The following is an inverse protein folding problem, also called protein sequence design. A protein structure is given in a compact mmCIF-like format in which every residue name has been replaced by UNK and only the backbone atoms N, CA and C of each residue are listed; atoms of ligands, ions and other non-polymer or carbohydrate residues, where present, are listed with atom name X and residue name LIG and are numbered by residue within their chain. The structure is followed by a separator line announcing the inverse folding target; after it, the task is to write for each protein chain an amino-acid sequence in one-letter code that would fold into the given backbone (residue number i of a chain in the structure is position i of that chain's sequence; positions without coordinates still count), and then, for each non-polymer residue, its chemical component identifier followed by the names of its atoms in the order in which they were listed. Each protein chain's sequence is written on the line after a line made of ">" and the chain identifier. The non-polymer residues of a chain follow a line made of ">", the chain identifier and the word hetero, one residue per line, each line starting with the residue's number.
data_IF_372455761016
#
_entry.id   IF_372455761016
#
_cell.length_a   1.000
_cell.length_b   1.000
_cell.length_c   1.000
_cell.angle_alpha   90.00
_cell.angle_beta   90.00
_cell.angle_gamma   90.00
#
_symmetry.space_group_name_H-M   'P 1'
#
loop_
_entity.id
_entity.type
_entity.pdbx_description
1 polymer ?
#
# COMPACT_ATOMS: atom_id res chain seq x y z
N UNK A 1 -1.54 -7.84 -5.29
CA UNK A 1 -1.71 -6.48 -4.57
C UNK A 1 -0.63 -5.48 -5.74
N UNK A 2 0.66 -6.28 -5.89
CA UNK A 2 1.76 -5.69 -6.64
C UNK A 2 1.84 -4.32 -7.59
N UNK A 3 0.23 -5.00 -8.60
CA UNK A 3 0.01 -3.58 -10.14
C UNK A 3 -0.57 -2.56 -9.28
N UNK A 4 -1.22 -2.93 -8.20
CA UNK A 4 -2.27 -1.69 -7.74
C UNK A 4 -1.02 -0.80 -7.11
N UNK A 5 -0.09 -1.23 -6.13
CA UNK A 5 0.76 -0.35 -5.48
C UNK A 5 1.52 0.15 -6.49
N UNK A 6 2.03 -0.33 -7.61
CA UNK A 6 2.43 0.67 -8.86
C UNK A 6 1.59 1.61 -9.23
N UNK A 7 0.07 1.27 -9.95
CA UNK A 7 -0.66 2.20 -10.08
C UNK A 7 -1.01 3.26 -9.35
N UNK A 8 -1.05 2.69 -7.99
CA UNK A 8 -1.62 3.74 -6.99
C UNK A 8 -0.17 5.45 -6.99
N UNK A 9 1.26 4.43 -7.13
CA UNK A 9 2.32 5.51 -6.85
C UNK A 9 2.29 6.22 -8.19
N UNK A 10 1.84 5.72 -9.51
CA UNK A 10 2.13 6.44 -10.65
C UNK A 10 0.85 7.31 -11.31
N UNK A 11 -0.38 6.86 -10.57
CA UNK A 11 -1.53 7.79 -11.05
C UNK A 11 -2.30 8.47 -10.22
N UNK A 12 -2.03 8.12 -8.98
CA UNK A 12 -2.59 8.43 -7.87
C UNK A 12 -2.43 8.95 -6.80
N UNK A 13 -0.80 9.23 -6.58
CA UNK A 13 -0.13 9.85 -5.71
C UNK A 13 0.67 11.05 -6.04
N UNK A 14 0.04 12.38 -6.32
CA UNK A 14 0.27 13.86 -6.73
C UNK A 14 1.91 14.25 -6.12
N UNK A 15 2.01 14.37 -4.97
CA UNK A 15 3.21 14.56 -4.13
C UNK A 15 3.48 13.47 -3.21
N UNK A 16 5.00 13.79 -3.06
CA UNK A 16 5.92 13.12 -2.52
C UNK A 16 6.12 11.59 -2.81
N UNK A 17 5.84 11.36 -4.16
CA UNK A 17 5.51 9.71 -4.24
C UNK A 17 6.46 8.90 -4.08
N UNK A 18 8.15 9.46 -3.24
CA UNK A 18 9.21 8.81 -2.57
C UNK A 18 8.94 8.52 -1.36
N UNK A 19 7.76 8.93 -0.95
CA UNK A 19 7.39 8.60 0.82
C UNK A 19 6.83 7.71 0.64
N UNK A 20 6.26 6.82 -0.37
CA UNK A 20 5.22 5.49 -0.92
C UNK A 20 5.75 4.33 -1.03
N UNK A 21 6.51 4.42 -2.19
CA UNK A 21 7.51 3.50 -2.26
C UNK A 21 9.07 3.19 -2.00
N UNK A 22 9.71 2.40 -1.47
CA UNK A 22 11.05 2.33 -1.31
C UNK A 22 11.68 1.82 -2.71
N UNK A 23 11.45 0.80 -3.70
CA UNK A 23 11.89 0.27 -4.80
C UNK A 23 10.71 -0.75 -5.33
N UNK A 24 10.86 -0.54 -6.69
CA UNK A 24 9.60 -1.40 -7.30
C UNK A 24 8.25 -1.52 -6.86
N UNK A 25 7.31 -2.00 -6.80
CA UNK A 25 6.37 -2.44 -5.78
C UNK A 25 6.00 -2.76 -4.43
N UNK A 26 7.50 -2.34 -3.83
CA UNK A 26 7.96 -2.70 -2.17
C UNK A 26 7.45 -1.13 -1.29
N UNK A 27 6.48 -1.06 -1.07
CA UNK A 27 6.39 -0.09 0.64
C UNK A 27 7.02 0.24 1.24
N UNK A 28 7.10 1.55 1.35
CA UNK A 28 7.81 2.00 2.36
C UNK A 28 7.84 1.54 3.77
N UNK A 29 8.57 1.10 4.87
CA UNK A 29 8.33 1.24 5.97
C UNK A 29 7.58 2.59 7.20
N UNK A 30 6.36 1.65 7.57
CA UNK A 30 5.70 3.15 8.53
C UNK A 30 4.38 3.20 7.78
N UNK A 31 4.10 2.82 6.62
CA UNK A 31 2.88 2.53 6.01
C UNK A 31 2.60 1.32 6.22
N UNK A 32 0.85 1.04 6.58
CA UNK A 32 0.42 -0.15 7.44
C UNK A 32 -0.67 0.06 5.86
N UNK A 33 -0.94 -1.50 5.79
CA UNK A 33 -1.67 -1.30 4.44
C UNK A 33 -3.02 -2.30 5.06
N UNK A 34 -3.70 -2.04 4.73
CA UNK A 34 -5.42 -3.01 5.27
C UNK A 34 -6.16 -3.43 4.19
N UNK A 35 -6.58 -4.68 3.73
CA UNK A 35 -7.29 -5.15 3.05
C UNK A 35 -9.14 -5.28 3.41
N UNK A 36 -9.90 -4.74 3.62
CA UNK A 36 -11.51 -5.22 3.74
C UNK A 36 -10.85 -4.51 5.25
N UNK A 37 -10.33 -3.50 5.28
CA UNK A 37 -10.25 -3.40 7.20
C UNK A 37 -9.16 -4.34 7.71
N UNK A 38 -8.69 -5.71 7.63
CA UNK A 38 -7.95 -6.75 7.78
C UNK A 38 -6.55 -6.47 7.91
N UNK A 39 -5.72 -6.48 8.18
CA UNK A 39 -4.22 -6.50 8.53
C UNK A 39 -3.95 -7.31 7.02
N UNK A 40 -3.34 -6.73 5.81
CA UNK A 40 -2.74 -6.90 4.72
C UNK A 40 -1.54 -8.63 5.10
N UNK A 41 -0.50 -8.51 6.25
CA UNK A 41 0.01 -9.18 6.17
C UNK A 41 -0.16 -10.60 6.31
N UNK A 42 -1.23 -10.67 7.50
CA UNK A 42 -1.88 -12.05 8.10
C UNK A 42 -2.73 -12.93 6.87
N UNK A 43 -2.94 -11.98 5.48
CA UNK A 43 -3.71 -12.32 4.27
C UNK A 43 -2.77 -12.49 3.15
N UNK A 44 -1.18 -12.34 3.33
CA UNK A 44 -0.40 -12.65 2.66
C UNK A 44 0.60 -11.81 1.55
N UNK A 45 0.11 -10.46 2.61
CA UNK A 45 0.48 -9.05 1.91
C UNK A 45 1.18 -8.62 0.54
N UNK A 46 2.21 -8.53 -0.20
CA UNK A 46 2.27 -8.44 -1.19
C UNK A 46 1.41 -9.47 -2.23
N UNK A 47 1.34 -10.77 -1.92
CA UNK A 47 1.37 -11.80 -2.38
C UNK A 47 -0.31 -11.94 -2.56
N UNK A 48 -0.92 -10.79 -1.65
CA UNK A 48 -2.69 -11.06 -1.81
C UNK A 48 -3.07 -10.66 -3.27
N UNK A 49 -4.00 -11.61 -4.04
CA UNK A 49 -4.88 -11.60 -4.80
C UNK A 49 -6.11 -10.64 -4.80
N UNK A 50 -6.05 -9.31 -5.19
CA UNK A 50 -6.95 -8.57 -5.56
C UNK A 50 -7.86 -9.25 -5.85
N UNK A 51 -9.61 -9.24 -5.84
CA UNK A 51 -10.69 -9.17 -5.74
C UNK A 51 -11.25 -8.27 -6.35
N UNK A 52 -12.20 -8.08 -7.00
CA UNK A 52 -13.25 -7.00 -7.53
C UNK A 52 -13.99 -6.73 -6.40
N UNK A 53 -14.02 -5.48 -6.24
CA UNK A 53 -15.14 -4.75 -5.09
C UNK A 53 -13.77 -4.48 -3.58
N UNK A 54 -12.57 -5.36 -3.54
CA UNK A 54 -12.16 -5.14 -2.14
C UNK A 54 -11.47 -3.82 -2.00
N UNK A 55 -11.75 -3.01 -0.43
CA UNK A 55 -11.33 -2.19 0.07
C UNK A 55 -10.07 -1.85 0.18
N UNK A 56 -9.00 -1.42 -0.55
CA UNK A 56 -7.03 -1.18 -0.11
C UNK A 56 -6.85 -0.17 0.74
N UNK A 57 -6.82 0.39 1.63
CA UNK A 57 -6.50 1.28 2.66
C UNK A 57 -5.00 1.31 2.71
N UNK A 58 -4.18 2.59 2.83
CA UNK A 58 -2.93 2.78 2.75
C UNK A 58 -2.90 4.01 4.01
N UNK A 59 -2.26 3.45 5.04
CA UNK A 59 -2.08 4.69 6.24
C UNK A 59 -0.99 4.71 6.27
N UNK A 60 -0.30 6.18 5.88
CA UNK A 60 0.84 6.49 6.47
C UNK A 60 1.05 6.60 7.94
N UNK A 61 1.68 5.94 8.78
CA UNK A 61 1.57 6.37 10.34
C UNK A 61 3.07 7.50 10.21
N UNK A 62 2.85 8.94 10.77
CA UNK A 62 3.66 9.89 10.76
C UNK A 62 3.91 9.29 12.29
N UNK A 63 5.58 9.40 12.12
CA UNK A 63 6.70 9.10 13.33
C UNK A 63 6.44 10.82 14.18
N UNK A 64 5.60 10.40 15.33
CA UNK A 64 5.59 11.65 15.65
C UNK A 64 5.91 11.69 17.18
N UNK A 65 7.13 12.20 16.90
CA UNK A 65 7.91 12.55 18.29
C UNK A 65 9.43 12.09 17.51
#
# INVERSE_FOLDING_TARGET
>A
MKSLILYVEENIIQYRKDHFIETGSKIKPGIIVLVNNCDWEILGGENYALSDGDLVTFIMTLHGG
#
